data_IF_694372703632
#
_entry.id   IF_694372703632
#
_cell.length_a   1.000
_cell.length_b   1.000
_cell.length_c   1.000
_cell.angle_alpha   90.00
_cell.angle_beta   90.00
_cell.angle_gamma   90.00
#
_symmetry.space_group_name_H-M   'P 1'
#
loop_
_entity.id
_entity.type
_entity.pdbx_description
1 polymer ?
#
# COMPACT_ATOMS: atom_id res chain seq x y z
N UNK A 1 -17.81 15.97 5.87
CA UNK A 1 -17.20 17.03 5.26
C UNK A 1 -15.90 17.09 5.19
N UNK A 2 -15.38 16.15 3.75
CA UNK A 2 -14.20 16.13 3.87
C UNK A 2 -13.15 17.33 3.33
N UNK A 3 -12.39 18.16 4.18
CA UNK A 3 -11.94 19.06 4.05
C UNK A 3 -10.49 18.61 3.43
N UNK A 4 -10.19 18.51 1.77
CA UNK A 4 -9.03 18.74 1.30
C UNK A 4 -8.90 19.90 1.24
N UNK A 5 -7.18 20.23 2.25
CA UNK A 5 -6.80 21.11 2.62
C UNK A 5 -5.60 21.27 1.12
N UNK A 6 -5.88 21.62 0.53
CA UNK A 6 -4.64 22.21 -0.52
C UNK A 6 -4.25 23.72 0.09
N UNK A 7 -3.15 23.12 1.23
CA UNK A 7 -2.95 24.16 1.21
C UNK A 7 -1.57 25.11 0.45
N UNK A 8 -1.88 26.22 0.21
CA UNK A 8 -1.25 26.83 -0.87
C UNK A 8 0.13 26.78 -1.12
N UNK A 9 1.38 26.44 0.36
CA UNK A 9 2.19 26.23 0.63
C UNK A 9 2.70 24.99 0.73
N UNK A 10 3.22 25.05 0.11
CA UNK A 10 3.75 23.47 -0.31
C UNK A 10 4.72 22.98 1.33
N UNK A 11 4.64 22.01 2.12
CA UNK A 11 5.65 21.49 3.12
C UNK A 11 6.78 21.38 2.97
N UNK A 12 6.93 21.03 1.38
CA UNK A 12 8.39 20.32 0.98
C UNK A 12 8.83 20.62 -0.52
N UNK A 13 10.19 20.94 -1.16
CA UNK A 13 10.22 21.44 -2.34
C UNK A 13 10.71 19.98 -2.83
N UNK A 14 9.88 19.15 -3.86
CA UNK A 14 10.57 17.91 -4.87
C UNK A 14 9.32 17.22 -5.07
N UNK A 15 9.70 15.82 -5.59
CA UNK A 15 8.75 15.33 -5.75
C UNK A 15 8.65 13.76 -4.28
N UNK A 16 7.28 14.18 -4.03
CA UNK A 16 6.79 13.63 -2.73
C UNK A 16 6.64 12.48 -3.12
N UNK A 17 6.56 11.31 -2.32
CA UNK A 17 6.04 9.67 -2.87
C UNK A 17 6.30 8.86 -1.44
N UNK A 18 5.69 7.54 -1.37
CA UNK A 18 5.22 6.96 -0.34
C UNK A 18 4.77 7.78 0.71
N UNK A 19 3.48 8.37 0.70
CA UNK A 19 3.26 8.59 2.39
C UNK A 19 2.41 7.66 2.79
N UNK A 20 2.82 7.84 4.39
CA UNK A 20 2.23 7.07 5.90
C UNK A 20 2.21 7.54 6.82
N UNK A 21 1.16 7.36 7.96
CA UNK A 21 0.77 8.02 8.67
C UNK A 21 0.52 7.21 10.15
N UNK A 22 0.93 7.69 11.23
CA UNK A 22 0.44 7.38 12.62
C UNK A 22 -0.71 7.49 12.57
N UNK A 23 -1.36 7.92 11.93
CA UNK A 23 -3.05 8.05 12.15
C UNK A 23 -3.27 9.08 13.06
N UNK A 24 -2.15 9.91 13.91
CA UNK A 24 -2.40 10.86 14.78
C UNK A 24 -1.74 12.62 14.16
N UNK A 25 -0.25 12.54 14.27
CA UNK A 25 0.10 13.88 14.14
C UNK A 25 1.15 13.58 13.01
N UNK A 26 1.89 12.57 12.77
CA UNK A 26 2.92 12.31 12.09
C UNK A 26 3.06 11.86 10.65
N UNK A 27 3.31 12.38 9.70
CA UNK A 27 3.44 11.92 8.64
C UNK A 27 4.41 11.61 8.12
N UNK A 28 4.92 10.27 6.97
CA UNK A 28 6.43 9.93 7.11
C UNK A 28 6.22 10.30 5.24
N UNK A 29 7.53 10.73 4.88
CA UNK A 29 7.14 10.23 3.14
C UNK A 29 8.47 10.68 2.76
N UNK A 30 8.80 9.94 1.74
CA UNK A 30 10.11 10.06 0.59
C UNK A 30 9.92 10.94 -0.57
N UNK A 31 11.09 12.16 -0.46
CA UNK A 31 11.20 13.31 -1.43
C UNK A 31 12.43 12.95 -2.17
N UNK A 32 11.68 12.95 -3.65
CA UNK A 32 12.94 12.45 -4.85
C UNK A 32 13.00 11.13 -4.87
N UNK A 33 12.79 10.26 -4.33
CA UNK A 33 12.67 8.71 -3.50
C UNK A 33 14.39 8.66 -3.22
N UNK A 34 14.75 9.95 -2.63
CA UNK A 34 15.86 9.09 -1.28
C UNK A 34 15.52 10.45 -0.06
N UNK A 35 15.27 11.18 0.01
CA UNK A 35 15.16 12.04 1.41
C UNK A 35 14.07 10.97 2.45
N UNK A 36 14.08 10.89 3.40
CA UNK A 36 12.55 10.07 4.09
C UNK A 36 12.67 11.16 4.98
N UNK A 37 11.68 11.86 5.28
CA UNK A 37 11.15 13.17 6.24
C UNK A 37 10.01 12.84 6.52
N UNK A 38 10.13 13.47 8.01
CA UNK A 38 8.77 13.67 8.91
C UNK A 38 8.33 15.08 8.80
N UNK A 39 7.09 15.41 8.96
CA UNK A 39 6.15 16.09 9.10
C UNK A 39 5.43 16.09 10.09
N UNK A 40 5.23 16.70 11.05
CA UNK A 40 5.00 17.23 12.07
C UNK A 40 3.53 18.02 11.84
N UNK A 41 1.92 17.41 12.19
CA UNK A 41 0.93 18.23 11.57
C UNK A 41 0.70 19.32 12.63
N UNK A 42 1.18 19.18 14.06
CA UNK A 42 0.80 20.20 14.81
C UNK A 42 1.92 21.49 14.43
N UNK A 43 2.81 21.21 14.94
CA UNK A 43 4.17 22.16 14.47
C UNK A 43 4.33 22.48 13.40
N UNK A 44 4.02 22.06 12.61
CA UNK A 44 4.00 22.36 10.87
C UNK A 44 5.30 22.73 10.68
N UNK A 45 6.18 21.61 11.17
CA UNK A 45 7.43 21.39 10.92
C UNK A 45 7.98 20.15 10.01
N UNK A 46 8.94 20.23 9.27
CA UNK A 46 9.79 19.06 8.38
C UNK A 46 10.77 18.72 9.27
N UNK A 47 11.40 17.34 9.07
CA UNK A 47 12.39 17.26 9.74
C UNK A 47 13.07 15.99 8.99
N UNK A 48 14.20 15.80 8.68
CA UNK A 48 14.98 14.90 7.98
C UNK A 48 15.22 13.79 8.45
N UNK A 49 15.18 12.68 8.31
CA UNK A 49 15.03 12.00 8.52
C UNK A 49 16.37 10.80 8.45
N UNK A 50 16.61 10.77 7.22
CA UNK A 50 17.95 9.87 6.64
C UNK A 50 17.77 10.18 5.27
N UNK A 51 18.85 10.72 4.45
CA UNK A 51 18.90 10.05 2.74
C UNK A 51 19.37 8.90 2.50
N UNK A 52 18.56 8.21 1.75
CA UNK A 52 18.97 6.73 1.11
C UNK A 52 19.35 6.57 -0.48
N UNK A 53 19.66 4.92 -0.70
CA UNK A 53 19.63 5.08 -2.09
C UNK A 53 17.93 5.38 -2.26
N UNK A 54 17.54 4.61 -3.90
CA UNK A 54 15.94 4.65 -4.29
C UNK A 54 15.14 4.07 -3.86
N UNK A 55 14.35 4.99 -2.79
CA UNK A 55 13.31 4.68 -1.71
C UNK A 55 12.38 4.26 -2.09
N UNK A 56 11.74 2.96 -2.52
CA UNK A 56 10.64 2.58 -3.30
C UNK A 56 9.49 2.07 -2.94
N UNK A 57 9.41 1.89 -1.02
CA UNK A 57 7.73 1.79 -0.31
C UNK A 57 7.91 2.73 1.03
N UNK A 58 7.15 3.24 1.14
CA UNK A 58 7.54 2.91 2.70
C UNK A 58 6.12 2.62 3.60
N UNK A 59 6.17 2.16 5.11
CA UNK A 59 5.25 1.57 5.33
C UNK A 59 5.73 1.97 7.01
N UNK A 60 4.37 2.51 7.93
CA UNK A 60 4.67 2.42 9.04
C UNK A 60 3.73 1.34 9.64
N UNK A 61 4.31 0.82 10.53
CA UNK A 61 3.57 -0.62 11.29
C UNK A 61 4.19 -0.84 12.45
N UNK A 62 3.68 -0.49 13.89
CA UNK A 62 3.98 -0.87 15.38
C UNK A 62 5.24 0.22 15.73
N UNK A 63 5.27 1.32 15.42
CA UNK A 63 6.02 2.91 15.42
C UNK A 63 7.35 2.11 14.72
N UNK A 64 7.37 1.82 13.92
CA UNK A 64 8.61 1.32 13.07
C UNK A 64 8.32 1.72 11.82
N UNK A 65 8.99 2.61 11.03
CA UNK A 65 9.00 3.10 10.06
C UNK A 65 9.97 1.81 8.84
N UNK A 66 8.80 1.23 8.36
CA UNK A 66 9.86 0.47 7.09
C UNK A 66 10.02 1.09 5.53
N UNK A 67 11.44 1.15 5.54
CA UNK A 67 11.74 2.00 4.36
C UNK A 67 12.66 0.50 2.98
N UNK A 68 11.42 0.54 2.58
CA UNK A 68 12.04 -0.44 1.42
C UNK A 68 12.50 0.10 -0.06
N UNK A 69 13.54 -0.30 -0.48
CA UNK A 69 14.18 0.14 -1.29
C UNK A 69 14.01 -0.33 -2.36
N UNK A 70 14.49 -0.03 -3.19
CA UNK A 70 14.61 -0.13 -5.42
C UNK A 70 15.88 -1.11 -5.55
N UNK A 71 15.73 -2.41 -5.52
CA UNK A 71 16.94 -3.47 -5.82
C UNK A 71 17.67 -3.73 -4.54
N UNK A 72 17.22 -3.17 -3.62
CA UNK A 72 18.76 -3.19 -2.33
C UNK A 72 17.45 -3.84 -1.38
N UNK A 73 18.16 -3.58 0.19
CA UNK A 73 17.66 -3.94 1.54
C UNK A 73 16.35 -3.55 1.95
N UNK A 74 15.84 -3.70 2.80
CA UNK A 74 15.03 -3.19 3.56
C UNK A 74 15.41 -2.20 4.87
N UNK A 75 14.97 -1.25 5.04
CA UNK A 75 15.65 -0.71 6.70
C UNK A 75 14.39 -0.71 7.51
N UNK A 76 14.10 -1.19 8.48
CA UNK A 76 13.76 -1.39 9.74
C UNK A 76 14.35 0.13 10.64
N UNK A 77 13.58 1.39 10.84
CA UNK A 77 13.86 2.42 11.51
C UNK A 77 13.20 2.87 12.71
N UNK A 78 13.36 2.66 14.19
CA UNK A 78 12.69 2.84 14.87
C UNK A 78 12.42 4.28 15.46
N UNK A 79 11.13 4.66 15.48
CA UNK A 79 11.16 6.45 15.53
C UNK A 79 10.91 6.17 16.96
N UNK A 80 11.18 5.53 17.99
CA UNK A 80 11.59 5.75 19.13
C UNK A 80 12.46 6.43 19.72
N UNK A 81 13.49 5.46 19.22
CA UNK A 81 14.97 5.34 19.22
C UNK A 81 16.02 6.08 18.47
N UNK A 82 15.23 5.77 17.29
CA UNK A 82 16.09 6.61 15.97
C UNK A 82 17.31 5.37 15.54
N UNK A 83 17.29 4.44 16.03
CA UNK A 83 17.83 3.00 15.88
C UNK A 83 17.43 2.35 14.11
N UNK A 84 18.08 2.14 14.26
CA UNK A 84 17.88 1.28 12.32
C UNK A 84 18.70 0.15 12.30
N UNK A 85 17.98 -0.53 11.51
CA UNK A 85 18.51 -2.02 11.32
C UNK A 85 18.46 -2.44 9.97
N UNK A 86 19.29 -2.56 8.40
CA UNK A 86 19.37 -3.33 7.77
C UNK A 86 18.98 -4.76 7.87
N UNK A 87 17.57 -5.13 6.92
CA UNK A 87 17.48 -6.32 7.01
C UNK A 87 17.98 -6.95 5.50
N UNK A 88 19.06 -7.14 5.83
CA UNK A 88 19.41 -8.02 4.09
C UNK A 88 18.46 -9.06 3.89
N UNK A 89 18.35 -9.22 2.71
CA UNK A 89 17.84 -10.03 1.62
C UNK A 89 18.69 -11.04 1.27
N UNK A 90 20.10 -11.18 1.66
CA UNK A 90 21.01 -11.99 1.53
C UNK A 90 20.77 -13.12 2.37
N UNK A 91 20.42 -14.29 1.16
CA UNK A 91 20.36 -15.49 1.54
C UNK A 91 21.00 -16.40 0.88
N UNK A 92 21.23 -18.16 0.75
CA UNK A 92 21.33 -18.66 0.17
C UNK A 92 20.90 -18.72 -1.05
N UNK A 93 19.85 -18.44 -1.46
CA UNK A 93 19.68 -17.78 -2.51
C UNK A 93 19.24 -16.67 -3.47
N UNK A 94 20.75 -15.73 -3.30
CA UNK A 94 20.61 -14.13 -3.78
C UNK A 94 20.19 -13.97 -4.89
N UNK A 95 20.41 -15.50 -5.89
CA UNK A 95 19.88 -15.05 -7.34
C UNK A 95 18.18 -14.98 -7.50
N UNK A 96 17.29 -14.90 -6.70
CA UNK A 96 16.54 -15.04 -6.79
C UNK A 96 15.63 -12.90 -6.40
N UNK A 97 16.43 -12.58 -4.75
CA UNK A 97 15.97 -11.03 -5.06
C UNK A 97 16.54 -10.27 -5.68
N UNK A 98 17.92 -10.49 -6.06
CA UNK A 98 18.79 -8.91 -6.83
C UNK A 98 17.97 -8.21 -8.05
N UNK A 99 17.09 -8.88 -8.52
CA UNK A 99 15.92 -7.76 -9.47
C UNK A 99 14.49 -7.56 -8.81
N UNK A 100 14.53 -7.76 -7.57
CA UNK A 100 13.03 -7.61 -6.96
C UNK A 100 12.91 -6.67 -6.16
N UNK A 101 11.81 -5.95 -5.89
CA UNK A 101 11.47 -4.69 -4.53
C UNK A 101 10.11 -5.37 -3.99
N UNK A 102 10.39 -4.51 -2.71
CA UNK A 102 8.90 -4.94 -2.06
C UNK A 102 7.54 -3.81 -2.57
N UNK A 103 6.33 -5.26 -2.71
CA UNK A 103 5.34 -3.98 -3.09
C UNK A 103 4.63 -3.69 -2.23
N UNK A 104 4.17 -4.88 -1.11
CA UNK A 104 3.57 -4.45 0.03
C UNK A 104 3.63 -4.95 1.34
N UNK A 105 3.07 -4.28 1.83
CA UNK A 105 4.16 -5.44 3.81
C UNK A 105 2.45 -5.14 4.67
N UNK A 106 2.66 -6.53 5.16
CA UNK A 106 1.41 -6.20 6.04
C UNK A 106 1.68 -7.54 7.64
N UNK A 107 1.53 -6.58 8.80
CA UNK A 107 1.91 -7.11 10.03
C UNK A 107 0.80 -8.37 10.47
N UNK A 108 1.24 -9.48 10.83
CA UNK A 108 0.36 -10.41 11.35
C UNK A 108 0.31 -10.26 12.83
N UNK A 109 1.18 -10.06 13.82
CA UNK A 109 1.80 -9.62 14.92
C UNK A 109 3.05 -9.23 15.35
N UNK A 110 3.28 -8.95 16.30
CA UNK A 110 4.06 -7.82 17.25
C UNK A 110 5.83 -8.06 16.23
N UNK A 111 6.08 -9.59 16.22
CA UNK A 111 7.11 -10.12 15.57
C UNK A 111 6.67 -10.45 14.47
N UNK A 112 5.79 -11.09 13.66
CA UNK A 112 5.76 -11.44 12.28
C UNK A 112 5.29 -10.76 11.40
N UNK A 113 5.82 -10.64 10.10
CA UNK A 113 5.76 -9.69 8.97
C UNK A 113 5.12 -10.57 7.50
N UNK A 114 4.70 -10.29 6.56
CA UNK A 114 4.31 -10.38 5.31
C UNK A 114 4.58 -9.47 4.33
N UNK A 115 5.43 -9.93 3.76
CA UNK A 115 6.40 -8.97 2.33
C UNK A 115 5.84 -9.52 0.92
N UNK A 116 5.30 -8.85 0.03
CA UNK A 116 5.41 -9.26 -1.30
C UNK A 116 6.28 -8.37 -1.74
N UNK A 117 6.76 -9.17 -3.34
CA UNK A 117 7.32 -8.75 -3.97
C UNK A 117 7.32 -9.25 -5.68
N UNK A 118 7.93 -8.82 -6.29
CA UNK A 118 8.02 -9.15 -7.89
C UNK A 118 8.54 -11.13 -8.27
N UNK A 119 8.88 -11.12 -6.99
CA UNK A 119 9.40 -12.39 -7.14
C UNK A 119 8.78 -13.28 -6.15
N UNK A 120 7.80 -13.14 -5.29
CA UNK A 120 7.33 -13.60 -4.63
C UNK A 120 6.49 -13.30 -3.42
N UNK A 121 6.43 -14.16 -2.47
CA UNK A 121 5.82 -13.49 -0.88
C UNK A 121 6.64 -14.44 -0.06
N UNK A 122 7.10 -13.82 1.06
CA UNK A 122 8.41 -13.64 2.04
C UNK A 122 7.43 -13.43 3.50
N UNK A 123 8.35 -13.97 4.54
CA UNK A 123 7.72 -14.59 5.87
C UNK A 123 9.07 -13.89 6.43
N UNK A 124 8.77 -12.28 6.90
CA UNK A 124 10.31 -11.77 8.04
C UNK A 124 9.79 -12.04 9.74
N UNK A 125 10.24 -12.84 10.54
CA UNK A 125 10.32 -12.97 11.76
C UNK A 125 11.17 -12.75 12.67
N UNK A 126 10.74 -12.26 13.37
CA UNK A 126 11.89 -11.30 14.61
C UNK A 126 11.63 -12.60 15.93
N UNK A 127 12.54 -12.39 16.27
CA UNK A 127 12.70 -13.03 17.78
C UNK A 127 12.50 -12.71 19.07
N UNK A 128 12.17 -11.22 19.12
CA UNK A 128 11.33 -10.55 20.57
C UNK A 128 11.48 -8.85 19.50
N UNK A 129 10.21 -8.31 20.60
CA UNK A 129 9.75 -6.89 20.29
C UNK A 129 10.53 -5.68 19.70
N UNK A 130 12.19 -5.77 20.11
CA UNK A 130 12.97 -4.76 19.69
C UNK A 130 13.31 -5.36 18.12
N UNK A 131 12.51 -4.81 17.35
CA UNK A 131 13.03 -5.33 15.75
C UNK A 131 14.25 -4.93 15.34
N UNK A 132 15.17 -4.09 15.76
CA UNK A 132 16.20 -3.34 15.26
C UNK A 132 17.15 -4.23 15.87
N UNK A 133 17.56 -4.66 17.27
CA UNK A 133 18.30 -5.78 17.83
C UNK A 133 17.99 -7.30 17.44
N UNK A 134 16.85 -7.70 17.96
CA UNK A 134 16.51 -9.20 17.37
C UNK A 134 16.88 -10.04 16.80
N UNK A 135 17.03 -11.09 16.88
CA UNK A 135 17.46 -11.81 15.33
C UNK A 135 16.11 -11.60 15.14
N UNK A 136 16.40 -12.46 13.41
CA UNK A 136 15.56 -12.36 12.35
C UNK A 136 15.56 -13.51 11.39
N UNK A 137 14.70 -14.17 11.43
CA UNK A 137 14.30 -15.09 10.01
C UNK A 137 13.76 -14.86 8.63
N UNK A 138 14.36 -14.59 7.51
CA UNK A 138 13.12 -14.32 6.35
C UNK A 138 13.60 -15.51 5.50
N UNK A 139 11.83 -15.93 5.17
CA UNK A 139 11.70 -17.86 4.48
C UNK A 139 11.20 -16.99 3.12
N UNK A 140 11.76 -17.49 2.15
CA UNK A 140 10.22 -17.38 1.26
C UNK A 140 9.50 -18.56 0.91
N UNK A 141 7.93 -17.92 0.97
CA UNK A 141 7.46 -18.99 1.13
C UNK A 141 6.85 -19.61 -0.46
N UNK A 142 6.59 -18.88 -1.22
CA UNK A 142 6.13 -19.50 -2.76
C UNK A 142 7.66 -20.47 -3.53
N UNK A 143 8.84 -20.48 -2.73
CA UNK A 143 9.84 -21.42 -3.07
C UNK A 143 9.72 -22.74 -3.86
N UNK A 144 8.78 -22.72 -4.06
CA UNK A 144 8.49 -24.53 -4.38
C UNK A 144 7.24 -24.88 -4.90
N UNK A 145 6.48 -23.88 -5.17
CA UNK A 145 4.99 -24.24 -5.60
C UNK A 145 4.54 -24.44 -6.65
N UNK A 146 4.14 -25.46 -7.51
CA UNK A 146 4.08 -25.40 -8.79
C UNK A 146 2.49 -25.12 -9.35
N UNK A 147 1.64 -24.23 -8.33
CA UNK A 147 0.74 -23.41 -8.85
C UNK A 147 1.21 -21.85 -9.16
N UNK A 148 2.23 -21.65 -9.17
CA UNK A 148 2.89 -20.70 -9.86
C UNK A 148 3.36 -20.97 -11.06
N UNK A 149 2.71 -20.91 -12.37
CA UNK A 149 3.46 -21.52 -13.23
C UNK A 149 4.15 -20.33 -14.50
N UNK A 150 3.70 -19.38 -13.78
CA UNK A 150 4.31 -18.40 -14.74
C UNK A 150 5.36 -16.82 -14.12
N UNK A 151 6.08 -16.82 -14.45
CA UNK A 151 6.72 -15.14 -14.51
C UNK A 151 5.78 -14.03 -13.87
N UNK A 152 4.37 -14.23 -14.20
CA UNK A 152 3.73 -12.92 -14.01
C UNK A 152 2.71 -13.55 -13.06
N UNK A 153 2.91 -14.52 -12.39
CA UNK A 153 1.62 -15.00 -11.75
C UNK A 153 2.44 -14.75 -10.04
N UNK A 154 4.04 -14.77 -9.83
CA UNK A 154 4.39 -14.50 -9.27
C UNK A 154 5.14 -12.90 -8.83
N UNK A 155 4.83 -12.14 -9.71
CA UNK A 155 4.71 -10.73 -9.60
C UNK A 155 3.52 -10.16 -8.24
N UNK A 156 4.01 -10.32 -7.47
CA UNK A 156 2.81 -10.13 -6.20
C UNK A 156 2.52 -8.43 -5.78
N UNK A 157 1.31 -7.86 -5.62
CA UNK A 157 1.67 -6.53 -5.95
C UNK A 157 0.65 -6.20 -4.94
N UNK A 158 -0.33 -6.46 -4.10
CA UNK A 158 -0.99 -6.48 -2.66
C UNK A 158 -1.44 -7.52 -2.12
N UNK A 159 -1.03 -6.97 -0.53
CA UNK A 159 -1.73 -7.82 0.69
C UNK A 159 -2.90 -7.66 1.40
N UNK A 160 -3.29 -8.50 1.83
CA UNK A 160 -4.27 -8.35 2.99
C UNK A 160 -4.50 -9.42 3.82
N UNK A 161 -4.39 -8.97 5.73
CA UNK A 161 -3.86 -9.90 5.96
C UNK A 161 -5.42 -9.82 6.80
N UNK A 162 -6.36 -11.32 6.95
CA UNK A 162 -7.77 -11.39 7.56
C UNK A 162 -7.18 -12.20 8.94
N UNK A 163 -7.08 -11.45 10.01
CA UNK A 163 -7.16 -11.82 11.24
C UNK A 163 -8.24 -12.59 11.83
N UNK A 164 -9.19 -12.53 11.55
CA UNK A 164 -10.22 -13.45 11.89
C UNK A 164 -10.19 -14.89 11.34
N UNK A 165 -9.77 -14.98 10.13
CA UNK A 165 -9.81 -16.17 9.74
C UNK A 165 -8.40 -16.80 9.37
N UNK A 166 -7.07 -16.07 10.24
CA UNK A 166 -5.82 -16.55 9.93
C UNK A 166 -5.09 -16.80 8.59
N UNK A 167 -5.65 -16.00 7.28
CA UNK A 167 -5.30 -16.10 6.05
C UNK A 167 -5.03 -15.10 5.59
N UNK A 168 -3.74 -15.25 4.29
CA UNK A 168 -3.12 -13.93 3.74
C UNK A 168 -3.89 -14.05 2.11
N UNK A 169 -4.41 -12.97 1.81
CA UNK A 169 -4.44 -12.89 0.61
C UNK A 169 -3.68 -11.82 0.18
N UNK A 170 -3.29 -12.53 -1.37
CA UNK A 170 -2.39 -12.12 -1.96
C UNK A 170 -2.62 -11.37 -3.53
N UNK A 171 -2.97 -10.28 -3.83
CA UNK A 171 -2.85 -9.62 -5.04
C UNK A 171 -2.00 -10.16 -6.31
N UNK A 172 -1.96 -10.36 -7.07
CA UNK A 172 -0.80 -10.51 -8.37
C UNK A 172 -0.96 -9.61 -9.34
N UNK A 173 0.04 -9.73 -10.29
CA UNK A 173 0.05 -8.88 -11.38
C UNK A 173 -0.84 -9.27 -13.34
N UNK A 174 -1.83 -10.16 -13.00
CA UNK A 174 -2.62 -10.68 -13.85
C UNK A 174 -3.05 -12.25 -13.72
N UNK A 175 -2.38 -12.83 -12.43
CA UNK A 175 -3.17 -14.31 -11.65
C UNK A 175 -4.27 -13.74 -10.66
N UNK A 176 -4.76 -13.01 -10.62
CA UNK A 176 -6.02 -12.14 -9.95
C UNK A 176 -5.69 -12.15 -8.12
N UNK A 177 -6.23 -13.04 -6.89
CA UNK A 177 -6.32 -13.07 -5.83
C UNK A 177 -6.06 -14.22 -5.43
N UNK A 178 -4.92 -14.75 -4.55
CA UNK A 178 -4.49 -15.88 -3.97
C UNK A 178 -4.60 -15.86 -2.65
N UNK A 179 -5.15 -17.10 -2.10
CA UNK A 179 -5.34 -17.12 -1.01
C UNK A 179 -3.98 -17.83 -0.50
N UNK A 180 -3.45 -17.69 0.79
CA UNK A 180 -2.27 -18.20 1.47
C UNK A 180 -2.70 -18.60 2.82
N UNK A 181 -2.59 -20.20 2.86
CA UNK A 181 -3.30 -20.70 4.68
C UNK A 181 -1.76 -20.72 5.05
N UNK A 182 -1.65 -20.13 5.80
CA UNK A 182 -0.25 -19.62 6.77
C UNK A 182 -0.38 -21.09 7.66
N UNK A 183 -1.61 -21.76 8.15
CA UNK A 183 -1.77 -22.91 9.36
C UNK A 183 -0.76 -23.96 8.67
N UNK A 184 -1.23 -24.42 7.23
CA UNK A 184 -0.75 -25.41 6.59
C UNK A 184 0.02 -25.45 5.22
N UNK A 185 0.78 -24.20 5.20
CA UNK A 185 1.82 -23.76 4.06
C UNK A 185 1.41 -24.11 2.58
N UNK A 186 0.03 -24.36 2.65
CA UNK A 186 -0.69 -24.29 1.34
C UNK A 186 -1.34 -22.79 0.83
N UNK A 187 -1.27 -22.98 -0.16
CA UNK A 187 -2.20 -21.67 -1.18
C UNK A 187 -3.01 -22.33 -2.23
N UNK A 188 -4.57 -21.09 -2.29
CA UNK A 188 -5.09 -21.51 -3.05
C UNK A 188 -5.47 -20.15 -3.87
N UNK A 189 -5.85 -20.43 -4.76
CA UNK A 189 -6.31 -19.14 -5.66
C UNK A 189 -7.83 -19.08 -5.64
N UNK A 190 -8.51 -17.95 -5.54
CA UNK A 190 -9.77 -17.18 -5.74
C UNK A 190 -10.26 -18.04 -7.22
N UNK A 191 -11.29 -18.62 -7.44
CA UNK A 191 -11.67 -18.61 -8.80
C UNK A 191 -12.55 -18.30 -9.56
N UNK A 192 -11.58 -17.05 -9.64
CA UNK A 192 -12.42 -15.62 -10.75
C UNK A 192 -11.22 -15.36 -11.44
N UNK A 193 -10.90 -14.84 -12.70
CA UNK A 193 -10.30 -14.16 -13.55
C UNK A 193 -10.61 -12.89 -13.19
N UNK A 194 -9.85 -12.23 -12.85
CA UNK A 194 -10.08 -10.48 -13.05
C UNK A 194 -9.61 -9.98 -14.71
N UNK A 195 -8.97 -10.44 -14.97
CA UNK A 195 -8.75 -10.29 -16.47
C UNK A 195 -7.24 -8.93 -16.56
N UNK A 196 -7.18 -8.77 -15.46
CA UNK A 196 -6.05 -7.37 -15.10
C UNK A 196 -5.33 -7.59 -14.00
N UNK A 197 -4.13 -6.73 -13.74
CA UNK A 197 -3.76 -6.54 -12.27
C UNK A 197 -4.70 -6.02 -10.92
N UNK A 198 -4.73 -7.09 -9.67
CA UNK A 198 -5.40 -6.47 -8.27
C UNK A 198 -4.09 -5.84 -7.93
N UNK A 199 -4.84 -4.43 -8.22
CA UNK A 199 -4.08 -2.97 -7.42
C UNK A 199 -3.83 -2.76 -5.54
N UNK A 200 -5.20 -2.99 -5.10
CA UNK A 200 -5.29 -3.47 -3.56
C UNK A 200 -6.62 -3.93 -3.42
N UNK A 201 -6.41 -4.11 -1.53
CA UNK A 201 -7.53 -4.63 -1.62
C UNK A 201 -7.87 -4.40 0.01
N UNK A 202 -9.20 -4.07 0.84
CA UNK A 202 -9.56 -3.54 2.00
C UNK A 202 -11.09 -4.43 2.25
N UNK A 203 -10.98 -4.97 3.42
CA UNK A 203 -12.68 -5.49 4.01
C UNK A 203 -12.80 -4.12 5.03
N UNK A 204 -14.21 -3.91 4.39
CA UNK A 204 -14.91 -3.27 4.83
C UNK A 204 -15.39 -3.48 6.50
N UNK A 205 -16.75 -2.57 7.38
CA UNK A 205 -16.52 -3.25 8.71
C UNK A 205 -18.20 -4.00 8.78
N UNK A 206 -18.43 -4.44 7.56
CA UNK A 206 -19.41 -5.62 7.84
C UNK A 206 -18.84 -6.77 6.94
N UNK A 207 -17.25 -6.80 6.85
CA UNK A 207 -16.56 -8.49 6.39
C UNK A 207 -16.35 -8.52 4.86
N UNK A 208 -17.22 -7.35 3.90
CA UNK A 208 -17.06 -7.36 2.97
C UNK A 208 -15.80 -7.11 1.94
N UNK A 209 -15.21 -7.92 1.10
CA UNK A 209 -13.81 -7.38 0.68
C UNK A 209 -14.19 -6.80 -0.45
N UNK A 210 -13.51 -5.36 -0.67
CA UNK A 210 -13.41 -4.36 -1.83
C UNK A 210 -12.11 -4.58 -2.54
N UNK A 211 -12.10 -4.83 -3.84
CA UNK A 211 -11.19 -5.11 -4.36
C UNK A 211 -11.21 -3.60 -5.63
N UNK A 212 -9.50 -3.46 -5.88
CA UNK A 212 -9.42 -2.67 -7.29
C UNK A 212 -8.23 -3.18 -8.10
N UNK A 213 -9.07 -3.30 -9.64
CA UNK A 213 -8.59 -3.78 -10.83
C UNK A 213 -8.02 -2.76 -11.34
N UNK A 214 -6.97 -2.68 -12.09
CA UNK A 214 -6.68 -2.07 -13.34
C UNK A 214 -7.20 -2.49 -14.41
N UNK A 215 -8.10 -1.29 -14.89
CA UNK A 215 -9.15 -1.65 -16.00
C UNK A 215 -10.36 -1.70 -15.54
N UNK A 216 -10.39 -2.50 -14.56
CA UNK A 216 -11.92 -3.64 -13.88
C UNK A 216 -12.68 -2.79 -13.28
N UNK A 217 -12.18 -1.56 -12.88
CA UNK A 217 -12.54 -0.91 -11.63
C UNK A 217 -12.85 -1.14 -10.58
N UNK A 218 -13.59 -0.78 -9.59
CA UNK A 218 -14.00 -1.47 -8.25
C UNK A 218 -14.94 -2.65 -8.02
N UNK A 219 -14.70 -3.48 -7.49
CA UNK A 219 -15.52 -4.98 -7.34
C UNK A 219 -15.33 -5.32 -5.77
N UNK A 220 -16.54 -6.15 -5.31
CA UNK A 220 -16.73 -5.91 -4.29
C UNK A 220 -17.64 -7.70 -3.42
N UNK A 221 -16.90 -8.40 -3.17
CA UNK A 221 -17.03 -9.69 -2.60
C UNK A 221 -18.79 -9.79 -2.66
N UNK A 222 -19.52 -11.01 -2.76
CA UNK A 222 -20.59 -10.99 -3.06
C UNK A 222 -20.85 -11.46 -1.25
N UNK A 223 -20.18 -12.02 -0.90
CA UNK A 223 -20.47 -12.24 0.33
C UNK A 223 -19.60 -11.44 1.42
N UNK A 224 -19.98 -11.70 3.09
CA UNK A 224 -19.04 -11.07 4.18
C UNK A 224 -17.88 -12.12 4.17
N UNK A 225 -18.30 -13.09 4.33
CA UNK A 225 -17.11 -14.37 4.65
C UNK A 225 -15.90 -14.66 3.15
N UNK A 226 -14.86 -13.92 3.50
CA UNK A 226 -13.96 -14.20 2.09
C UNK A 226 -13.39 -15.90 2.00
N UNK A 227 -13.95 -16.52 0.91
CA UNK A 227 -13.13 -17.48 0.64
C UNK A 227 -12.94 -18.14 -0.68
N UNK A 228 -12.39 -19.35 -1.34
CA UNK A 228 -12.30 -19.65 -2.29
C UNK A 228 -13.36 -19.31 -3.35
N UNK A 229 -14.24 -19.85 -2.99
CA UNK A 229 -15.94 -19.78 -3.70
C UNK A 229 -16.43 -17.92 -3.80
N UNK A 230 -15.67 -17.37 -3.17
CA UNK A 230 -16.38 -15.83 -3.22
C UNK A 230 -16.15 -15.12 -4.83
N UNK A 231 -16.96 -15.08 -5.08
CA UNK A 231 -17.27 -13.70 -6.40
C UNK A 231 -16.93 -13.14 -5.91
N UNK A 232 -16.57 -12.16 -7.00
CA UNK A 232 -16.44 -10.68 -7.13
C UNK A 232 -17.35 -10.29 -7.91
N UNK A 233 -18.52 -9.22 -7.46
CA UNK A 233 -18.93 -8.00 -8.91
C UNK A 233 -18.44 -6.91 -8.61
N UNK A 234 -18.39 -6.42 -10.09
CA UNK A 234 -18.53 -5.12 -10.60
C UNK A 234 -19.45 -4.01 -9.73
N UNK A 235 -18.76 -3.31 -8.86
CA UNK A 235 -19.85 -2.27 -8.19
C UNK A 235 -20.28 -1.64 -8.97
N UNK A 236 -21.49 -1.84 -9.16
CA UNK A 236 -22.19 -1.11 -10.18
C UNK A 236 -22.46 0.96 -9.73
N UNK A 237 -22.30 1.27 -8.41
CA UNK A 237 -22.32 2.69 -8.47
C UNK A 237 -20.79 2.90 -9.17
N UNK A 238 -19.94 2.48 -9.15
CA UNK A 238 -18.84 3.18 -9.71
C UNK A 238 -18.96 2.95 -10.90
N UNK A 239 -20.06 2.59 -11.92
CA UNK A 239 -20.14 2.96 -13.07
C UNK A 239 -19.29 4.31 -13.86
N UNK A 240 -18.55 4.51 -14.76
CA UNK A 240 -18.30 5.51 -15.11
C UNK A 240 -16.69 5.74 -13.97
N UNK A 241 -16.26 5.12 -13.29
CA UNK A 241 -15.26 5.43 -12.59
C UNK A 241 -14.27 4.67 -13.54
N UNK A 242 -13.13 5.06 -13.89
CA UNK A 242 -12.25 3.74 -14.67
C UNK A 242 -10.43 4.30 -14.28
N UNK A 243 -9.97 3.29 -14.78
CA UNK A 243 -8.20 3.90 -14.73
C UNK A 243 -7.76 2.98 -13.15
N UNK A 244 -6.58 3.13 -12.44
CA UNK A 244 -6.03 2.41 -11.72
C UNK A 244 -6.23 3.10 -10.51
N UNK A 245 -6.59 2.25 -9.21
CA UNK A 245 -6.85 2.89 -8.08
C UNK A 245 -5.92 2.42 -7.13
N UNK A 246 -5.77 3.59 -6.23
CA UNK A 246 -4.75 3.45 -5.17
C UNK A 246 -6.61 3.38 -4.26
N UNK A 247 -6.41 2.19 -3.11
CA UNK A 247 -7.68 1.99 -2.10
C UNK A 247 -7.26 2.15 -0.31
N UNK A 248 -7.52 3.01 0.39
CA UNK A 248 -7.69 3.12 1.45
C UNK A 248 -8.94 2.55 2.44
N UNK A 249 -9.01 2.25 3.65
CA UNK A 249 -9.72 2.14 4.64
C UNK A 249 -10.04 3.54 5.73
N UNK A 250 -10.68 4.23 5.48
CA UNK A 250 -10.89 5.65 6.49
C UNK A 250 -10.78 4.99 8.78
N UNK A 251 -10.21 5.14 9.34
CA UNK A 251 -10.81 5.19 10.30
C UNK A 251 -12.75 5.12 10.35
N UNK A 252 -13.40 5.91 10.14
CA UNK A 252 -14.40 6.30 10.00
C UNK A 252 -15.49 5.01 9.15
N UNK A 253 -14.50 4.27 8.95
CA UNK A 253 -15.04 2.79 8.07
C UNK A 253 -15.49 3.13 6.61
N UNK A 254 -15.22 4.45 5.63
CA UNK A 254 -15.51 4.86 4.47
C UNK A 254 -14.19 4.14 3.29
N UNK A 255 -14.49 3.83 2.32
CA UNK A 255 -13.16 3.78 1.40
C UNK A 255 -13.08 4.73 0.46
N UNK A 256 -12.18 4.86 0.77
CA UNK A 256 -11.32 5.93 -0.09
C UNK A 256 -10.34 5.65 -1.15
N UNK A 257 -10.65 5.79 -2.39
CA UNK A 257 -10.03 5.61 -3.93
C UNK A 257 -9.64 6.79 -4.64
N UNK A 258 -8.37 6.76 -5.06
CA UNK A 258 -7.81 7.91 -5.56
C UNK A 258 -7.18 6.92 -7.22
N UNK A 259 -7.65 7.72 -8.11
CA UNK A 259 -6.82 7.23 -9.27
C UNK A 259 -5.76 7.42 -10.28
N UNK A 260 -5.77 7.45 -11.43
CA UNK A 260 -4.72 8.46 -12.13
C UNK A 260 -4.73 9.38 -12.65
N UNK A 261 -5.76 10.11 -12.62
CA UNK A 261 -6.76 11.31 -13.65
C UNK A 261 -6.97 12.13 -12.34
N UNK A 262 -6.56 11.94 -11.20
CA UNK A 262 -7.34 12.88 -10.31
C UNK A 262 -8.39 12.89 -9.84
N UNK A 263 -9.00 11.79 -9.57
CA UNK A 263 -10.44 12.03 -9.10
C UNK A 263 -10.24 10.96 -8.06
N UNK A 264 -11.12 11.27 -7.10
CA UNK A 264 -11.15 10.74 -5.70
C UNK A 264 -12.75 10.38 -5.48
N UNK A 265 -13.01 9.09 -5.31
CA UNK A 265 -13.94 8.29 -4.91
C UNK A 265 -14.42 7.74 -3.29
N UNK A 266 -15.51 8.83 -2.85
CA UNK A 266 -15.89 8.08 -1.28
C UNK A 266 -16.74 7.44 -1.12
N UNK A 267 -16.88 6.40 -0.46
CA UNK A 267 -17.52 4.91 -0.33
C UNK A 267 -18.26 5.02 1.05
N UNK A 268 -19.45 5.09 0.97
CA UNK A 268 -19.74 4.75 2.41
C UNK A 268 -20.01 3.24 2.21
N UNK A 269 -19.45 2.26 3.15
CA UNK A 269 -20.19 0.54 2.56
C UNK A 269 -21.23 0.08 3.47
N UNK A 270 -21.37 1.35 4.26
CA UNK A 270 -22.92 0.75 5.06
C UNK A 270 -24.34 1.62 4.50
N UNK A 271 -24.35 2.70 3.67
CA UNK A 271 -25.58 3.55 3.72
C UNK A 271 -25.08 3.27 1.22
N UNK A 272 -24.15 3.06 1.53
CA UNK A 272 -23.69 2.56 -0.25
C UNK A 272 -24.06 4.41 -1.18
N UNK A 273 -23.65 5.32 -0.17
CA UNK A 273 -23.53 6.77 -0.64
C UNK A 273 -22.13 6.67 -1.54
N UNK A 274 -22.17 7.27 -2.21
CA UNK A 274 -20.92 7.75 -3.15
C UNK A 274 -20.58 8.83 -3.45
N UNK A 275 -19.64 9.63 -3.30
CA UNK A 275 -19.36 11.08 -3.34
C UNK A 275 -17.33 11.20 -4.35
N UNK A 276 -17.69 11.81 -4.95
CA UNK A 276 -16.88 11.85 -5.86
C UNK A 276 -16.42 13.29 -6.13
N UNK A 277 -14.62 13.69 -6.25
CA UNK A 277 -14.16 14.87 -7.06
C UNK A 277 -12.81 14.88 -7.41
N UNK A 278 -13.03 16.00 -8.14
CA UNK A 278 -11.81 15.76 -9.09
C UNK A 278 -11.07 16.79 -8.18
N UNK A 279 -9.63 16.75 -7.91
CA UNK A 279 -8.78 17.23 -7.63
C UNK A 279 -8.95 19.17 -8.50
N UNK A 280 -8.37 20.48 -7.79
CA UNK A 280 -8.90 21.54 -8.56
C UNK A 280 -7.28 22.13 -8.00
N UNK A 281 -6.91 23.50 -8.80
CA UNK A 281 -5.87 24.19 -8.29
C UNK A 281 -6.60 25.22 -7.69
N UNK A 282 -5.64 26.02 -7.51
CA UNK A 282 -6.26 27.77 -6.56
C UNK A 282 -7.52 28.58 -7.46
N UNK A 283 -7.24 28.15 -8.58
CA UNK A 283 -8.50 28.40 -9.96
C UNK A 283 -9.58 27.96 -9.72
N UNK A 284 -9.79 26.58 -9.08
CA UNK A 284 -10.70 25.74 -9.74
C UNK A 284 -10.64 24.87 -10.68
N UNK A 285 -9.63 24.90 -11.46
CA UNK A 285 -9.70 24.19 -12.64
C UNK A 285 -9.16 23.02 -12.37
N UNK A 286 -10.04 21.50 -13.25
CA UNK A 286 -9.29 20.52 -12.72
C UNK A 286 -7.55 20.21 -12.92
N UNK A 287 -7.35 18.97 -12.38
CA UNK A 287 -5.76 18.76 -12.10
C UNK A 287 -6.26 17.18 -12.55
N UNK A 288 -5.55 17.18 -14.03
CA UNK A 288 -5.12 15.90 -14.20
C UNK A 288 -3.86 15.25 -13.63
N UNK A 289 -3.80 14.36 -12.77
CA UNK A 289 -2.32 13.88 -11.92
C UNK A 289 -3.07 12.13 -11.80
N UNK A 290 -1.92 11.76 -11.55
CA UNK A 290 -1.79 10.14 -10.78
C UNK A 290 -2.10 10.51 -9.41
N UNK A 291 -2.60 9.91 -8.51
CA UNK A 291 -2.80 9.72 -7.34
C UNK A 291 -2.22 8.40 -7.06
N UNK A 292 -0.81 8.48 -6.45
CA UNK A 292 -0.04 7.19 -6.15
C UNK A 292 -0.24 6.45 -4.58
N UNK A 293 -0.54 7.69 -3.92
CA UNK A 293 -0.60 7.48 -2.42
C UNK A 293 -1.84 8.31 -1.97
N UNK A 294 -2.67 7.73 -1.14
CA UNK A 294 -3.43 8.68 -0.34
C UNK A 294 -3.61 8.22 1.34
N UNK A 295 -4.07 8.89 1.85
CA UNK A 295 -3.92 8.26 3.66
C UNK A 295 -5.16 9.72 4.44
N UNK A 296 -5.80 9.42 5.40
CA UNK A 296 -5.80 10.09 5.71
C UNK A 296 -5.62 10.16 7.42
N UNK A 297 -4.92 11.64 7.92
CA UNK A 297 -4.61 12.06 9.11
C UNK A 297 -5.87 11.86 10.44
N UNK A 298 -5.24 12.23 11.75
CA UNK A 298 -6.44 12.42 13.11
C UNK A 298 -7.48 12.89 12.69
N UNK A 299 -7.41 13.80 11.84
CA UNK A 299 -9.00 14.61 11.87
C UNK A 299 -9.39 14.58 10.34
N UNK A 300 -9.26 13.06 9.94
CA UNK A 300 -9.60 12.59 8.80
C UNK A 300 -9.50 13.47 7.73
N UNK A 301 -8.21 14.48 7.64
CA UNK A 301 -8.05 15.20 6.21
C UNK A 301 -7.35 14.16 5.62
N UNK A 302 -7.47 14.52 3.83
CA UNK A 302 -7.31 13.41 3.33
C UNK A 302 -5.98 13.84 3.09
N UNK A 303 -4.32 13.60 3.03
CA UNK A 303 -3.28 13.25 2.28
C UNK A 303 -2.92 12.82 0.70
N UNK A 304 -2.61 13.49 0.05
CA UNK A 304 -2.94 13.03 -1.15
C UNK A 304 -0.89 13.24 -1.70
N UNK A 305 -0.52 12.18 -2.40
CA UNK A 305 0.47 12.14 -3.48
C UNK A 305 0.28 11.82 -4.72
N UNK A 306 0.50 13.09 -5.66
CA UNK A 306 0.14 13.45 -7.13
C UNK A 306 1.64 13.13 -7.90
N UNK A 307 1.71 13.31 -9.01
CA UNK A 307 2.91 12.99 -9.51
C UNK A 307 2.28 14.36 -11.40
N UNK A 308 2.53 15.10 -11.91
CA UNK A 308 3.75 16.11 -11.53
C UNK A 308 2.92 16.87 -10.44
N UNK A 309 3.33 17.28 -9.80
CA UNK A 309 2.92 18.85 -8.56
C UNK A 309 2.53 20.04 -10.08
N UNK A 310 1.82 20.50 -10.09
CA UNK A 310 1.68 22.10 -10.67
C UNK A 310 2.35 22.49 -11.11
N UNK A 311 3.41 22.90 -10.14
CA UNK A 311 4.90 23.89 -9.32
C UNK A 311 6.43 22.94 -9.42
N UNK A 312 6.19 21.47 -10.70
CA UNK A 312 7.41 21.27 -10.89
C UNK A 312 7.75 22.07 -11.95
N UNK A 313 8.98 22.74 -11.95
CA UNK A 313 9.24 23.81 -13.22
C UNK A 313 9.23 22.74 -14.51
N UNK A 314 8.75 22.94 -15.57
CA UNK A 314 9.19 21.72 -16.74
C UNK A 314 10.82 22.46 -16.59
N UNK A 315 11.26 20.93 -16.77
CA UNK A 315 12.54 21.09 -16.98
C UNK A 315 12.62 20.98 -18.50
N UNK A 316 12.69 21.95 -18.99
CA UNK A 316 12.78 22.60 -20.58
C UNK A 316 14.47 21.88 -20.63
N UNK A 317 14.59 20.33 -21.26
CA UNK A 317 15.15 19.93 -21.95
C UNK A 317 17.14 19.26 -21.45
#
# INVERSE_FOLDING_TARGET
FVLCLLNPEPVVRGKVAHLCSDGKTNLYFSVNQRKVVHYDLVAKKTSLIKEYSVVNRLFLRHGYLWICRLWDDIICYDLKTNEERVISMEGKDQSEFSNSYVTDLVLKDNRTFYLTTWNGLYKLRFDNDNLCKSPFVLTLLTKNEKAFHSSIENKMTSLFWDDKQQILWVGTFGGGVVKFDISDSMYSRVRQDFGSRVDGMVEDSKGYVWLTVSDGGIMKSTTPVFSLDTHFEPWKKASGFSGRFHIYKGKNGNIWLGNNWGEIVIIDPLTNEVESFHLQNNKGERIQTVIYSLCLDSWNRCLLYTSPSPRDPKTSR
#
